data_IF_506379855713
#
_entry.id   IF_506379855713
#
_cell.length_a   1.000
_cell.length_b   1.000
_cell.length_c   1.000
_cell.angle_alpha   90.00
_cell.angle_beta   90.00
_cell.angle_gamma   90.00
#
_symmetry.space_group_name_H-M   'P 1'
#
loop_
_entity.id
_entity.type
_entity.pdbx_description
1 polymer ?
#
# COMPACT_ATOMS: atom_id res chain seq x y z
N UNK A 1 -27.34 37.27 -24.50
CA UNK A 1 -27.24 37.16 -22.75
C UNK A 1 -27.92 35.88 -21.86
N UNK A 2 -27.18 34.60 -21.96
CA UNK A 2 -27.26 34.04 -20.60
C UNK A 2 -26.17 33.52 -20.18
N UNK A 3 -25.76 34.00 -19.30
CA UNK A 3 -24.29 33.34 -19.03
C UNK A 3 -24.86 32.30 -17.73
N UNK A 4 -24.50 31.07 -18.48
CA UNK A 4 -24.04 29.87 -17.10
C UNK A 4 -23.31 29.89 -16.54
N UNK A 5 -23.39 30.29 -14.86
CA UNK A 5 -22.08 30.35 -14.03
C UNK A 5 -21.56 28.81 -13.87
N UNK A 6 -20.70 28.19 -14.77
CA UNK A 6 -19.82 27.06 -14.45
C UNK A 6 -19.08 28.11 -12.98
N UNK A 7 -19.85 27.21 -12.02
CA UNK A 7 -19.66 26.97 -10.73
C UNK A 7 -17.67 26.17 -10.61
N UNK A 8 -16.65 26.91 -11.16
CA UNK A 8 -15.49 26.40 -11.68
C UNK A 8 -15.16 26.06 -9.54
N UNK A 9 -15.32 25.21 -8.96
CA UNK A 9 -14.80 24.70 -7.90
C UNK A 9 -13.39 25.13 -7.69
N UNK A 10 -13.06 26.47 -6.74
CA UNK A 10 -11.15 26.47 -6.89
C UNK A 10 -10.99 25.42 -6.29
N UNK A 11 -9.88 25.08 -7.12
CA UNK A 11 -8.64 23.78 -7.00
C UNK A 11 -8.31 24.03 -5.53
N UNK A 12 -8.73 23.10 -4.45
CA UNK A 12 -8.64 23.90 -3.30
C UNK A 12 -7.38 22.78 -3.19
N UNK A 13 -6.20 23.63 -3.27
CA UNK A 13 -4.75 22.97 -3.00
C UNK A 13 -4.77 22.31 -1.61
N UNK A 14 -4.50 21.11 -1.49
CA UNK A 14 -4.44 20.62 0.15
C UNK A 14 -3.28 21.01 0.79
N UNK A 15 -3.48 21.15 2.06
CA UNK A 15 -2.19 21.52 2.94
C UNK A 15 -2.00 20.58 3.93
N UNK A 16 -0.37 20.00 4.21
CA UNK A 16 -0.33 19.23 5.40
C UNK A 16 1.01 19.44 6.20
N UNK A 17 0.68 19.10 7.15
CA UNK A 17 1.54 19.26 8.07
C UNK A 17 2.36 18.05 8.56
N UNK A 18 3.64 18.00 8.06
CA UNK A 18 4.59 17.03 8.26
C UNK A 18 5.39 16.78 9.78
N UNK A 19 4.75 15.96 10.47
CA UNK A 19 5.47 15.50 11.31
C UNK A 19 6.58 14.36 11.36
N UNK A 20 7.78 14.40 11.34
CA UNK A 20 8.75 13.27 11.56
C UNK A 20 8.79 12.52 12.97
N UNK A 21 8.55 11.46 12.63
CA UNK A 21 8.39 10.37 14.20
C UNK A 21 9.49 10.23 14.28
N UNK A 22 10.33 9.13 13.20
CA UNK A 22 11.78 8.73 13.24
C UNK A 22 11.85 9.20 12.43
N UNK A 23 13.50 9.36 12.13
CA UNK A 23 15.00 9.50 10.91
C UNK A 23 15.60 8.20 10.73
N UNK A 24 15.39 7.12 11.79
CA UNK A 24 16.56 5.55 11.47
C UNK A 24 15.57 5.11 10.49
N UNK A 25 15.99 4.29 9.91
CA UNK A 25 15.78 2.97 9.18
C UNK A 25 15.51 1.37 10.06
N UNK A 26 14.42 1.38 9.58
CA UNK A 26 13.56 0.33 10.43
C UNK A 26 12.39 -0.45 9.62
N UNK A 27 12.01 0.08 8.55
CA UNK A 27 10.83 -1.00 7.46
C UNK A 27 10.67 -0.25 6.30
N UNK A 28 10.37 -0.59 5.30
CA UNK A 28 10.43 -0.29 3.97
C UNK A 28 8.60 0.05 4.11
N UNK A 29 7.96 -0.09 5.38
CA UNK A 29 6.34 -0.14 4.95
C UNK A 29 6.04 0.23 6.28
N UNK A 30 4.44 0.55 6.38
CA UNK A 30 3.84 0.99 7.64
C UNK A 30 2.04 0.23 8.23
N UNK A 31 2.03 -0.54 9.30
CA UNK A 31 0.60 -0.92 9.88
C UNK A 31 0.04 0.38 10.50
N UNK A 32 -0.91 0.64 10.40
CA UNK A 32 -1.94 1.92 11.08
C UNK A 32 -3.10 0.89 11.63
N UNK A 33 -3.49 1.46 13.14
CA UNK A 33 -4.16 0.55 13.62
C UNK A 33 -4.10 1.39 14.79
N UNK A 34 -5.20 1.34 16.35
CA UNK A 34 -5.72 1.56 17.30
C UNK A 34 -5.21 0.38 18.39
N UNK A 35 -3.68 0.60 18.25
CA UNK A 35 -3.04 -0.80 19.33
C UNK A 35 -3.17 -0.69 20.88
N UNK A 36 -3.61 0.44 21.44
CA UNK A 36 -3.64 0.46 22.80
C UNK A 36 -5.04 0.58 23.13
N UNK A 37 -6.17 0.63 22.14
CA UNK A 37 -7.23 1.22 22.27
C UNK A 37 -7.86 2.37 22.77
N UNK A 38 -7.07 3.34 22.77
CA UNK A 38 -7.56 4.86 22.93
C UNK A 38 -8.36 5.48 22.18
N UNK A 39 -8.83 4.93 21.15
CA UNK A 39 -9.69 5.61 20.30
C UNK A 39 -9.10 6.30 19.15
N UNK A 40 -7.51 6.25 19.34
CA UNK A 40 -6.67 7.26 18.35
C UNK A 40 -5.92 6.15 17.38
N UNK A 41 -5.16 6.57 16.10
CA UNK A 41 -4.68 5.69 15.37
C UNK A 41 -3.59 5.86 15.35
N UNK A 42 -2.75 4.69 15.48
CA UNK A 42 -1.41 4.44 16.22
C UNK A 42 -0.14 4.09 14.57
N UNK A 43 0.93 4.10 14.59
CA UNK A 43 1.89 4.05 13.67
C UNK A 43 2.43 2.74 14.24
N UNK A 44 2.70 1.36 13.40
CA UNK A 44 4.00 0.66 13.57
C UNK A 44 4.65 0.61 12.30
N UNK A 45 6.40 0.51 12.46
CA UNK A 45 6.85 0.38 11.47
C UNK A 45 8.09 -0.43 11.88
N UNK A 46 7.65 -1.66 11.54
CA UNK A 46 8.85 -2.95 11.80
C UNK A 46 9.10 -3.14 12.99
N UNK A 47 10.28 -3.08 14.20
CA UNK A 47 10.35 -3.39 15.30
C UNK A 47 9.51 -2.25 16.43
N UNK A 48 8.86 -1.26 16.10
CA UNK A 48 8.38 -0.07 16.66
C UNK A 48 6.67 0.30 16.36
N UNK A 49 6.23 0.42 17.48
CA UNK A 49 5.39 1.53 17.89
C UNK A 49 5.16 2.62 18.23
N UNK A 50 4.43 3.46 17.10
CA UNK A 50 4.48 5.00 17.67
C UNK A 50 3.33 5.63 17.92
N UNK A 51 3.10 5.59 19.38
CA UNK A 51 1.74 5.53 19.82
C UNK A 51 1.43 7.31 20.13
N UNK A 52 -0.06 7.35 19.56
CA UNK A 52 -0.38 8.87 18.81
C UNK A 52 -0.66 9.50 19.87
N UNK A 53 0.01 11.04 19.65
CA UNK A 53 0.14 11.80 21.16
C UNK A 53 -1.51 11.93 21.29
N UNK A 54 -1.80 12.37 23.01
CA UNK A 54 -3.01 12.65 22.98
C UNK A 54 -3.25 13.95 22.76
N UNK A 55 -4.57 14.61 22.25
CA UNK A 55 -5.21 14.77 22.23
C UNK A 55 -5.25 16.21 23.30
N UNK A 56 -5.13 17.28 22.53
CA UNK A 56 -5.10 18.65 23.57
C UNK A 56 -6.38 18.70 24.50
N UNK A 57 -6.56 18.12 25.52
CA UNK A 57 -7.55 18.46 26.29
C UNK A 57 -6.48 17.99 27.55
N UNK A 58 -6.20 19.09 28.40
CA UNK A 58 -5.88 19.05 30.00
C UNK A 58 -5.05 18.50 30.48
N UNK A 59 -4.05 17.57 29.29
CA UNK A 59 -2.55 16.52 29.85
C UNK A 59 -1.36 17.53 29.82
N UNK A 60 -0.56 17.47 30.68
CA UNK A 60 0.92 18.28 30.98
C UNK A 60 1.54 17.56 29.52
N UNK A 61 2.01 18.82 28.77
CA UNK A 61 3.61 18.70 27.90
C UNK A 61 4.48 17.70 29.07
N UNK A 62 4.73 16.44 28.54
CA UNK A 62 6.12 15.64 28.94
C UNK A 62 7.06 15.89 27.07
N UNK A 63 7.74 16.83 27.21
CA UNK A 63 8.55 17.02 26.11
C UNK A 63 9.95 16.03 26.29
N UNK A 64 10.09 14.76 25.40
CA UNK A 64 11.33 14.36 25.70
C UNK A 64 12.07 15.08 24.67
N UNK A 65 13.08 15.64 25.23
CA UNK A 65 14.40 16.53 24.54
C UNK A 65 15.37 15.68 23.77
N UNK A 66 14.90 15.18 22.90
CA UNK A 66 16.39 14.26 22.31
C UNK A 66 16.47 13.62 20.68
N UNK A 67 15.23 13.87 20.35
CA UNK A 67 15.21 13.47 18.53
C UNK A 67 14.81 14.59 18.07
N UNK A 68 15.10 15.51 17.23
CA UNK A 68 14.74 16.78 16.31
C UNK A 68 13.38 17.03 16.48
N UNK A 69 12.26 17.54 16.14
CA UNK A 69 10.76 17.38 15.73
C UNK A 69 9.74 16.09 16.11
N UNK A 70 10.26 15.58 17.55
CA UNK A 70 9.58 14.41 17.61
C UNK A 70 7.83 15.03 18.15
N UNK A 71 7.16 14.99 17.83
CA UNK A 71 5.72 16.22 18.42
C UNK A 71 4.97 14.60 19.53
N UNK A 72 5.44 14.60 20.52
CA UNK A 72 4.92 13.70 21.76
C UNK A 72 4.59 12.59 21.12
N UNK A 73 5.08 11.70 19.84
CA UNK A 73 4.94 10.35 19.72
C UNK A 73 5.72 9.48 20.66
N UNK A 74 4.75 8.43 21.45
CA UNK A 74 5.31 7.28 21.97
C UNK A 74 6.32 6.51 21.65
N UNK A 75 7.10 6.26 21.57
CA UNK A 75 7.57 4.90 20.93
C UNK A 75 8.32 4.12 21.59
N UNK A 76 7.22 2.47 21.42
CA UNK A 76 7.56 1.34 22.42
C UNK A 76 8.02 0.27 21.24
N UNK A 77 8.78 -0.83 21.83
CA UNK A 77 9.11 -2.19 21.10
C UNK A 77 8.16 -2.78 21.11
N UNK A 78 8.08 -3.29 19.33
CA UNK A 78 6.66 -4.57 19.60
C UNK A 78 7.81 -5.74 19.84
N UNK A 79 8.86 -5.67 19.03
CA UNK A 79 9.72 -6.77 19.30
C UNK A 79 11.49 -6.48 19.53
N UNK A 80 12.38 -7.01 19.91
CA UNK A 80 13.22 -6.51 19.99
C UNK A 80 14.10 -6.25 18.60
N UNK A 81 14.48 -4.75 18.86
CA UNK A 81 14.80 -4.04 17.05
C UNK A 81 16.45 -4.72 16.86
N UNK A 82 16.28 -5.12 15.16
CA UNK A 82 17.57 -5.11 14.82
C UNK A 82 17.80 -4.20 14.27
N UNK A 83 19.45 -4.15 13.88
CA UNK A 83 20.39 -2.69 13.16
C UNK A 83 20.30 -2.59 11.88
N UNK A 84 19.78 -1.80 10.99
CA UNK A 84 19.97 -2.06 9.21
C UNK A 84 20.91 -0.71 8.85
N UNK A 85 21.50 -1.46 7.99
CA UNK A 85 22.47 -0.07 7.16
C UNK A 85 21.61 0.50 5.83
N UNK A 86 20.98 1.07 5.25
CA UNK A 86 20.67 1.56 4.04
C UNK A 86 21.74 1.16 2.70
N UNK A 87 22.78 1.97 3.19
CA UNK A 87 23.88 1.71 2.10
C UNK A 87 24.53 0.15 2.13
N UNK A 88 24.06 -0.93 2.70
CA UNK A 88 24.33 -2.37 2.31
C UNK A 88 23.29 -3.05 2.39
N UNK A 89 22.15 -2.94 2.91
CA UNK A 89 21.07 -4.09 3.13
C UNK A 89 19.47 -3.17 3.31
N UNK A 90 18.44 -4.03 3.57
CA UNK A 90 17.22 -4.07 3.71
C UNK A 90 16.78 -4.21 5.13
N UNK A 91 15.75 -3.60 5.62
CA UNK A 91 14.99 -3.95 6.59
C UNK A 91 14.22 -5.57 6.49
N UNK A 92 14.24 -6.29 7.67
CA UNK A 92 12.96 -7.41 7.66
C UNK A 92 11.76 -7.07 7.35
N UNK A 93 11.62 -5.94 7.34
CA UNK A 93 9.80 -5.64 7.35
C UNK A 93 9.52 -4.60 6.12
N UNK A 94 8.94 -5.12 4.84
CA UNK A 94 8.73 -4.60 3.63
C UNK A 94 7.10 -4.45 3.49
N UNK A 95 5.99 -5.05 3.91
CA UNK A 95 4.83 -5.04 3.94
C UNK A 95 4.43 -5.14 5.27
N UNK A 96 3.44 -4.37 5.76
CA UNK A 96 2.78 -4.02 7.10
C UNK A 96 1.37 -4.48 7.39
N UNK A 97 0.76 -4.66 7.93
CA UNK A 97 -0.70 -4.70 8.07
C UNK A 97 -1.31 -4.57 9.18
N UNK A 98 -2.42 -4.61 9.76
CA UNK A 98 -3.16 -4.34 10.73
C UNK A 98 -4.72 -4.80 10.67
N UNK A 99 -4.58 -5.49 11.56
CA UNK A 99 -6.12 -6.59 11.82
C UNK A 99 -6.18 -7.38 13.13
N UNK A 100 -7.09 -7.39 13.92
CA UNK A 100 -7.25 -8.68 14.73
C UNK A 100 -7.55 -9.62 14.68
N UNK A 101 -5.95 -10.57 14.04
CA UNK A 101 -6.09 -11.89 13.58
C UNK A 101 -6.68 -13.04 14.74
N UNK A 102 -6.74 -13.26 15.87
CA UNK A 102 -7.18 -14.00 16.83
C UNK A 102 -8.54 -13.72 16.94
N UNK A 103 -9.00 -12.51 16.80
CA UNK A 103 -10.75 -11.87 16.75
C UNK A 103 -10.64 -11.90 18.77
N UNK A 104 -9.85 -11.67 19.24
CA UNK A 104 -9.88 -11.02 20.51
C UNK A 104 -10.21 -9.17 21.50
N UNK A 105 -10.32 -9.21 20.04
CA UNK A 105 -10.79 -7.48 19.91
C UNK A 105 -9.70 -6.39 19.68
N UNK A 106 -8.03 -6.99 19.68
CA UNK A 106 -7.26 -6.18 19.88
C UNK A 106 -6.48 -6.11 18.54
N UNK A 107 -5.61 -5.16 17.87
CA UNK A 107 -5.26 -5.33 16.56
C UNK A 107 -4.14 -5.68 16.76
N UNK A 108 -3.59 -6.26 16.19
CA UNK A 108 -1.88 -7.38 16.10
C UNK A 108 -1.63 -6.35 14.83
N UNK A 109 -0.03 -6.78 14.67
CA UNK A 109 0.36 -6.42 13.83
C UNK A 109 0.88 -7.64 12.70
N UNK A 110 0.71 -7.83 11.24
CA UNK A 110 1.29 -7.98 10.82
C UNK A 110 2.72 -7.59 9.49
N UNK A 111 3.45 -8.64 9.16
CA UNK A 111 4.87 -8.09 9.07
C UNK A 111 5.17 -9.22 7.80
N UNK A 112 5.32 -8.81 6.68
CA UNK A 112 5.74 -9.58 5.36
C UNK A 112 7.67 -9.14 5.68
N UNK A 113 8.35 -10.37 5.57
CA UNK A 113 9.74 -10.09 5.45
C UNK A 113 10.19 -9.90 4.10
N UNK A 114 11.10 -9.71 3.78
CA UNK A 114 11.93 -9.45 2.71
C UNK A 114 11.70 -10.58 1.72
N UNK A 115 11.20 -10.34 -0.03
CA UNK A 115 10.45 -11.53 -0.70
C UNK A 115 10.97 -12.37 -0.63
N UNK A 116 10.36 -13.37 -0.88
CA UNK A 116 10.77 -14.95 -0.50
C UNK A 116 10.70 -15.51 0.71
N UNK A 117 11.12 -14.81 1.78
CA UNK A 117 10.60 -14.69 3.26
C UNK A 117 9.80 -15.21 3.93
N UNK A 118 9.34 -15.44 5.15
CA UNK A 118 7.81 -15.58 5.88
C UNK A 118 6.98 -14.29 6.10
N UNK A 119 5.82 -14.32 6.22
CA UNK A 119 5.06 -13.73 6.97
C UNK A 119 4.72 -13.69 7.96
N UNK A 120 4.94 -13.14 8.98
CA UNK A 120 4.51 -13.17 10.49
C UNK A 120 3.25 -12.41 11.07
N UNK A 121 2.68 -12.58 11.94
CA UNK A 121 1.82 -11.80 12.73
C UNK A 121 2.74 -11.88 13.86
N UNK A 122 2.23 -10.49 14.62
CA UNK A 122 2.30 -10.26 16.57
C UNK A 122 1.77 -10.18 16.77
N UNK A 123 1.29 -10.62 17.99
CA UNK A 123 -0.31 -11.03 18.91
C UNK A 123 -0.03 -9.49 19.63
N UNK A 124 -0.90 -8.64 20.08
CA UNK A 124 -0.98 -7.68 20.59
C UNK A 124 -0.98 -7.98 22.65
N UNK A 125 -0.35 -7.67 22.77
CA UNK A 125 0.26 -8.03 24.53
C UNK A 125 -0.57 -6.93 25.95
N UNK A 126 -1.78 -6.37 24.97
CA UNK A 126 -3.12 -5.60 25.72
C UNK A 126 -2.40 -5.30 26.70
N UNK A 127 -1.43 -3.76 26.37
CA UNK A 127 -0.90 -2.34 27.07
C UNK A 127 -0.27 -3.23 28.06
N UNK A 128 0.49 -4.38 28.58
CA UNK A 128 0.93 -5.42 29.45
C UNK A 128 2.41 -4.62 29.27
N UNK A 129 3.02 -3.86 28.50
CA UNK A 129 4.40 -3.56 27.99
C UNK A 129 5.91 -4.62 27.46
N UNK A 130 4.91 -5.82 27.44
CA UNK A 130 6.06 -6.98 27.19
C UNK A 130 6.32 -6.62 25.51
N UNK A 131 7.28 -7.60 24.96
CA UNK A 131 6.96 -7.95 23.30
C UNK A 131 5.63 -8.45 23.13
N UNK A 132 5.65 -8.30 21.87
CA UNK A 132 4.36 -8.75 20.74
C UNK A 132 5.08 -10.38 21.02
N UNK A 133 3.92 -11.30 20.93
CA UNK A 133 4.65 -12.49 20.66
C UNK A 133 4.61 -12.86 18.88
N UNK A 134 5.54 -13.29 18.29
CA UNK A 134 5.33 -13.98 17.00
C UNK A 134 4.75 -15.02 16.98
N UNK A 135 4.18 -15.08 15.83
CA UNK A 135 3.62 -16.36 15.12
C UNK A 135 3.71 -16.56 13.37
N UNK A 136 4.17 -17.62 12.77
CA UNK A 136 4.41 -17.39 11.60
C UNK A 136 3.00 -18.11 11.10
N UNK A 137 2.26 -16.79 10.25
CA UNK A 137 1.73 -16.91 9.04
C UNK A 137 1.42 -17.86 7.64
N UNK A 138 2.45 -17.41 7.20
CA UNK A 138 3.12 -18.13 5.87
C UNK A 138 4.36 -18.32 5.92
N UNK A 139 4.74 -19.29 5.03
CA UNK A 139 6.35 -19.66 4.97
C UNK A 139 7.71 -18.81 4.10
N UNK A 140 6.55 -18.10 2.66
CA UNK A 140 6.93 -17.87 1.67
C UNK A 140 5.74 -16.34 1.48
N UNK A 141 6.79 -15.25 1.06
CA UNK A 141 5.52 -14.55 0.03
C UNK A 141 6.73 -13.76 -0.75
N UNK A 142 6.78 -14.28 -1.85
CA UNK A 142 7.43 -13.82 -2.85
C UNK A 142 7.10 -12.51 -3.49
N UNK A 143 6.14 -11.40 -2.98
CA UNK A 143 6.05 -10.31 -3.88
C UNK A 143 6.89 -9.59 -3.42
N UNK A 144 7.52 -8.19 -3.82
CA UNK A 144 7.48 -6.91 -2.47
C UNK A 144 6.62 -5.85 -2.30
N UNK A 145 5.57 -6.17 -2.74
CA UNK A 145 4.20 -5.68 -2.75
C UNK A 145 2.66 -6.40 -3.32
N UNK A 146 2.88 -7.68 -1.70
CA UNK A 146 2.01 -7.68 -2.00
C UNK A 146 0.30 -7.47 -1.20
N UNK A 147 -0.79 -8.47 -1.60
CA UNK A 147 -2.38 -7.42 -1.26
C UNK A 147 -2.68 -7.75 -0.25
N UNK A 148 -3.08 -7.15 0.83
CA UNK A 148 -3.95 -7.20 1.84
C UNK A 148 -5.47 -6.92 1.51
N UNK A 149 -6.92 -7.78 1.00
CA UNK A 149 -8.04 -6.79 0.72
C UNK A 149 -8.60 -8.72 0.87
N UNK A 150 -9.80 -8.26 1.43
CA UNK A 150 -11.00 -8.75 1.15
C UNK A 150 -11.23 -9.97 -0.10
N UNK A 151 -10.81 -11.00 -0.36
CA UNK A 151 -11.18 -12.41 -1.40
C UNK A 151 -12.50 -13.10 -1.56
N UNK A 152 -13.17 -13.57 -0.54
CA UNK A 152 -13.71 -14.11 -0.08
C UNK A 152 -15.29 -13.68 -0.33
N UNK A 153 -15.26 -11.92 0.22
CA UNK A 153 -16.13 -11.13 0.27
C UNK A 153 -17.07 -11.12 1.86
N UNK A 154 -15.90 -11.51 2.71
CA UNK A 154 -16.52 -12.10 4.27
C UNK A 154 -16.28 -10.80 5.11
N UNK A 155 -15.80 -9.74 4.52
CA UNK A 155 -15.56 -8.29 5.02
C UNK A 155 -14.13 -8.20 6.13
N UNK A 156 -13.41 -9.23 5.96
CA UNK A 156 -11.82 -9.20 6.38
C UNK A 156 -11.19 -9.31 4.97
N UNK A 157 -9.67 -8.94 5.60
CA UNK A 157 -8.73 -8.69 4.74
C UNK A 157 -8.16 -10.22 4.77
N UNK A 158 -7.53 -10.95 3.51
CA UNK A 158 -6.90 -12.26 3.30
C UNK A 158 -5.58 -11.52 2.47
N UNK A 159 -5.03 -12.24 2.45
CA UNK A 159 -3.58 -11.73 2.15
C UNK A 159 -3.19 -12.67 0.46
N UNK A 160 -3.17 -11.56 -0.99
CA UNK A 160 -2.54 -12.34 -1.98
C UNK A 160 -1.21 -12.15 -2.20
N UNK A 161 -1.04 -13.43 -2.45
CA UNK A 161 0.94 -13.49 -2.63
C UNK A 161 1.34 -14.75 -3.80
N UNK A 162 3.15 -14.51 -4.12
CA UNK A 162 3.38 -15.60 -4.95
C UNK A 162 3.94 -16.45 -3.45
N UNK A 163 3.79 -17.70 -3.39
CA UNK A 163 4.41 -18.95 -2.77
C UNK A 163 5.58 -18.78 -3.52
N UNK A 164 6.77 -18.36 -3.53
CA UNK A 164 8.02 -18.27 -3.56
C UNK A 164 8.77 -19.90 -3.53
N UNK A 165 8.60 -20.48 -2.65
CA UNK A 165 8.60 -22.06 -2.61
C UNK A 165 8.16 -22.80 -2.68
N UNK A 166 6.65 -22.73 -3.12
CA UNK A 166 5.58 -23.22 -4.18
C UNK A 166 5.52 -23.38 -5.33
N UNK A 167 6.02 -22.38 -5.61
CA UNK A 167 5.94 -21.89 -6.97
C UNK A 167 4.63 -21.68 -7.77
N UNK A 168 3.51 -20.97 -6.88
CA UNK A 168 2.09 -20.86 -7.27
C UNK A 168 2.02 -19.51 -6.81
N UNK A 169 0.73 -18.90 -6.99
CA UNK A 169 0.16 -17.45 -6.54
C UNK A 169 -1.14 -18.50 -6.34
N UNK A 170 -1.13 -17.66 -4.78
CA UNK A 170 -2.39 -17.89 -3.44
C UNK A 170 -2.58 -16.60 -3.49
N UNK A 171 -4.03 -16.81 -2.38
CA UNK A 171 -4.63 -16.17 -1.41
C UNK A 171 -4.33 -16.56 -0.36
N UNK A 172 -4.25 -16.34 0.71
CA UNK A 172 -4.23 -17.05 2.02
C UNK A 172 -5.43 -16.25 3.22
N UNK A 173 -6.49 -17.15 3.21
CA UNK A 173 -7.97 -17.04 3.70
C UNK A 173 -7.59 -16.60 4.77
N UNK A 174 -7.96 -15.49 5.53
CA UNK A 174 -7.94 -14.81 7.41
C UNK A 174 -8.70 -15.99 7.92
N UNK A 175 -8.22 -15.92 9.50
CA UNK A 175 -8.68 -17.26 10.32
C UNK A 175 -10.18 -16.45 10.65
N UNK A 176 -11.38 -17.40 10.77
CA UNK A 176 -12.60 -16.46 11.04
C UNK A 176 -13.58 -17.06 12.32
N UNK A 177 -12.42 -17.63 13.16
CA UNK A 177 -13.49 -17.85 14.42
C UNK A 177 -12.61 -17.11 15.91
N UNK A 178 -12.95 -16.39 16.82
CA UNK A 178 -12.15 -16.37 17.95
C UNK A 178 -11.45 -17.42 18.40
N UNK A 179 -10.17 -17.18 19.04
CA UNK A 179 -8.83 -17.67 19.03
C UNK A 179 -8.36 -18.95 17.49
N UNK A 180 -9.17 -19.12 16.31
CA UNK A 180 -8.19 -19.71 15.47
C UNK A 180 -7.30 -18.65 14.96
N UNK A 181 -5.62 -18.93 14.47
CA UNK A 181 -5.13 -18.03 14.34
C UNK A 181 -4.23 -18.88 12.71
N UNK A 182 -4.73 -19.67 12.38
CA UNK A 182 -4.76 -20.59 11.24
C UNK A 182 -5.13 -19.71 9.83
N UNK A 183 -3.97 -19.20 9.05
CA UNK A 183 -4.38 -18.59 7.44
C UNK A 183 -4.29 -20.30 6.98
N UNK A 184 -5.61 -20.03 5.32
CA UNK A 184 -5.85 -20.97 4.61
C UNK A 184 -5.36 -20.99 3.66
N UNK A 185 -4.22 -21.78 2.79
CA UNK A 185 -3.99 -21.32 1.36
C UNK A 185 -5.00 -22.27 0.73
N UNK A 186 -5.49 -20.83 -0.54
CA UNK A 186 -5.99 -21.34 -1.81
C UNK A 186 -5.25 -20.94 -3.47
N UNK A 187 -4.96 -21.61 -4.16
CA UNK A 187 -3.89 -21.88 -5.07
C UNK A 187 -5.08 -21.61 -6.37
N UNK A 188 -4.87 -19.93 -6.62
CA UNK A 188 -4.89 -19.14 -7.76
C UNK A 188 -4.39 -19.45 -8.76
N UNK A 189 -3.04 -19.95 -9.14
CA UNK A 189 -2.41 -20.56 -10.28
C UNK A 189 -0.85 -21.44 -9.66
N UNK A 190 -0.89 -22.82 -10.50
CA UNK A 190 0.39 -23.28 -10.42
C UNK A 190 1.63 -22.93 -11.24
N UNK A 191 0.94 -22.62 -12.21
CA UNK A 191 2.12 -21.76 -13.36
C UNK A 191 3.05 -21.22 -13.16
N UNK A 192 4.63 -21.74 -13.41
CA UNK A 192 5.29 -21.27 -12.71
C UNK A 192 5.68 -20.26 -13.21
N UNK A 193 6.04 -19.63 -14.32
CA UNK A 193 6.01 -18.61 -15.12
C UNK A 193 5.14 -17.75 -15.29
N UNK A 194 4.13 -17.13 -14.34
CA UNK A 194 2.95 -16.34 -13.98
C UNK A 194 3.04 -15.91 -12.60
N UNK A 195 3.89 -15.42 -12.21
CA UNK A 195 4.36 -14.40 -11.20
C UNK A 195 4.79 -15.21 -10.02
N UNK A 196 5.18 -16.49 -9.91
CA UNK A 196 5.56 -17.28 -8.99
C UNK A 196 6.54 -16.90 -8.10
N UNK A 197 7.73 -16.25 -8.34
CA UNK A 197 9.03 -16.43 -8.12
C UNK A 197 9.23 -15.27 -6.83
N UNK A 198 10.62 -15.28 -6.43
CA UNK A 198 11.11 -14.38 -5.76
C UNK A 198 11.11 -12.53 -6.25
N UNK A 199 10.57 -11.92 -5.76
CA UNK A 199 10.59 -10.42 -6.27
C UNK A 199 9.32 -10.37 -7.43
N UNK A 200 8.36 -10.75 -7.00
CA UNK A 200 7.84 -10.84 -8.13
C UNK A 200 7.05 -9.34 -8.09
N UNK A 201 7.20 -8.39 -8.96
CA UNK A 201 6.15 -7.04 -9.20
C UNK A 201 4.86 -7.30 -9.76
N UNK A 202 4.29 -5.87 -9.60
CA UNK A 202 2.59 -5.82 -10.17
C UNK A 202 1.68 -7.14 -9.84
N UNK A 203 1.21 -6.41 -8.89
CA UNK A 203 -0.06 -6.99 -7.96
C UNK A 203 -1.19 -6.35 -8.08
N UNK A 204 -2.30 -6.79 -8.48
CA UNK A 204 -3.68 -5.85 -7.80
C UNK A 204 -4.75 -6.55 -8.10
N UNK A 205 -5.99 -6.16 -7.63
CA UNK A 205 -7.20 -6.89 -7.14
C UNK A 205 -8.41 -5.84 -7.27
N UNK A 206 -8.99 -6.37 -8.61
CA UNK A 206 -10.29 -5.57 -9.06
C UNK A 206 -10.92 -6.49 -10.00
N UNK A 207 -12.33 -6.23 -10.46
CA UNK A 207 -13.47 -6.66 -11.53
C UNK A 207 -12.52 -6.58 -12.86
N UNK A 208 -12.27 -7.15 -13.48
CA UNK A 208 -11.45 -7.18 -15.27
C UNK A 208 -12.64 -7.08 -16.13
N UNK A 209 -13.94 -7.88 -15.43
CA UNK A 209 -14.40 -8.60 -16.79
C UNK A 209 -16.18 -8.01 -16.68
N UNK A 210 -16.00 -6.79 -15.42
CA UNK A 210 -17.42 -6.36 -14.99
C UNK A 210 -18.16 -7.42 -14.40
N UNK A 211 -18.08 -8.70 -13.79
CA UNK A 211 -18.92 -10.08 -13.84
C UNK A 211 -19.12 -9.71 -12.16
N UNK A 212 -18.79 -8.60 -11.51
CA UNK A 212 -19.21 -8.18 -10.32
C UNK A 212 -18.53 -9.16 -9.25
N UNK A 213 -17.15 -9.68 -9.73
CA UNK A 213 -16.00 -10.40 -8.77
C UNK A 213 -14.94 -10.32 -9.48
N UNK A 214 -14.33 -10.08 -8.00
CA UNK A 214 -12.57 -8.97 -8.46
C UNK A 214 -11.83 -9.66 -8.52
N UNK A 215 -10.90 -9.72 -9.83
CA UNK A 215 -9.95 -10.81 -10.07
C UNK A 215 -8.16 -10.49 -10.18
N UNK A 216 -7.66 -11.67 -10.11
CA UNK A 216 -6.31 -10.92 -9.57
C UNK A 216 -4.95 -11.21 -10.79
N UNK A 217 -4.80 -9.42 -10.65
CA UNK A 217 -3.60 -9.04 -11.56
C UNK A 217 -2.35 -9.26 -11.82
N UNK A 218 -1.78 -9.52 -12.47
CA UNK A 218 -0.34 -9.21 -12.65
C UNK A 218 0.40 -8.68 -14.38
N UNK A 219 1.61 -8.29 -14.35
CA UNK A 219 2.25 -7.42 -15.67
C UNK A 219 1.81 -8.19 -16.83
N UNK A 220 1.82 -9.29 -16.54
CA UNK A 220 1.56 -10.27 -17.76
C UNK A 220 -0.27 -10.70 -18.08
N UNK A 221 -1.35 -10.25 -17.46
CA UNK A 221 -2.45 -11.04 -17.41
C UNK A 221 -3.31 -10.80 -15.86
N UNK A 222 -4.38 -11.45 -16.38
CA UNK A 222 -5.03 -11.57 -14.94
C UNK A 222 -6.05 -12.54 -14.99
N UNK A 223 -6.24 -13.13 -13.46
CA UNK A 223 -6.87 -14.35 -13.35
C UNK A 223 -8.32 -14.18 -12.92
N UNK A 224 -9.06 -14.89 -13.60
CA UNK A 224 -10.96 -14.61 -13.48
C UNK A 224 -11.01 -15.15 -12.63
N UNK A 225 -11.77 -14.55 -11.35
CA UNK A 225 -12.03 -14.86 -10.26
C UNK A 225 -13.43 -16.21 -10.42
N UNK A 226 -13.44 -17.25 -9.99
CA UNK A 226 -14.68 -18.43 -10.11
C UNK A 226 -15.69 -18.14 -9.27
N UNK A 227 -16.93 -18.32 -9.46
CA UNK A 227 -18.14 -18.30 -8.30
C UNK A 227 -17.57 -18.59 -6.93
N UNK A 228 -16.59 -19.43 -6.58
CA UNK A 228 -16.31 -19.50 -5.45
C UNK A 228 -14.84 -19.53 -5.94
N UNK A 229 -14.44 -18.65 -4.80
CA UNK A 229 -12.89 -18.14 -4.98
C UNK A 229 -11.44 -19.02 -4.24
N UNK A 230 -12.43 -19.55 -3.58
CA UNK A 230 -11.70 -21.47 -3.24
C UNK A 230 -11.01 -22.44 -4.17
N UNK A 231 -12.19 -22.42 -5.19
CA UNK A 231 -12.11 -23.05 -6.31
C UNK A 231 -10.22 -22.73 -6.78
N UNK A 232 -9.38 -23.45 -6.88
CA UNK A 232 -7.98 -23.91 -7.65
C UNK A 232 -7.94 -23.56 -9.07
N UNK A 233 -7.03 -22.92 -9.66
CA UNK A 233 -6.72 -22.38 -10.59
C UNK A 233 -7.55 -21.99 -11.77
N UNK A 234 -7.66 -20.35 -11.02
CA UNK A 234 -8.72 -19.20 -12.00
C UNK A 234 -7.97 -19.28 -13.37
N UNK A 235 -9.24 -18.77 -13.92
CA UNK A 235 -9.10 -18.94 -15.51
C UNK A 235 -8.23 -17.83 -16.15
N UNK A 236 -7.15 -18.03 -16.54
CA UNK A 236 -5.93 -16.93 -17.64
C UNK A 236 -6.25 -16.25 -18.36
N UNK A 237 -6.30 -14.50 -18.41
CA UNK A 237 -6.50 -14.22 -19.62
C UNK A 237 -5.05 -13.31 -19.72
N UNK A 238 -4.23 -13.40 -20.89
CA UNK A 238 -3.09 -12.56 -21.15
C UNK A 238 -3.11 -11.05 -21.06
N UNK A 239 -2.40 -10.15 -21.21
CA UNK A 239 -2.36 -8.96 -21.29
C UNK A 239 -0.66 -8.15 -20.97
N UNK A 240 -0.95 -7.19 -21.71
CA UNK A 240 0.66 -6.99 -22.01
C UNK A 240 0.09 -5.61 -21.03
N UNK A 241 0.81 -5.39 -19.49
CA UNK A 241 0.29 -4.63 -18.56
C UNK A 241 1.83 -3.53 -18.23
N UNK A 242 2.89 -3.79 -19.10
CA UNK A 242 4.25 -3.24 -19.28
C UNK A 242 5.26 -4.13 -17.93
N UNK A 243 6.34 -3.16 -18.02
CA UNK A 243 7.67 -3.47 -17.19
C UNK A 243 6.85 -4.01 -15.12
N UNK A 244 7.70 -4.34 -14.48
CA UNK A 244 7.57 -4.14 -13.36
C UNK A 244 7.21 -3.12 -12.10
N UNK A 245 6.62 -3.45 -12.05
CA UNK A 245 5.73 -2.30 -11.19
C UNK A 245 5.13 -2.56 -9.71
N UNK A 246 4.78 -1.65 -9.04
CA UNK A 246 4.18 -1.42 -7.48
C UNK A 246 2.74 -2.00 -7.55
N UNK A 247 2.07 -1.77 -6.98
CA UNK A 247 0.87 -1.54 -6.99
C UNK A 247 -0.09 -1.79 -8.15
N UNK A 248 -1.04 -2.78 -8.47
CA UNK A 248 -1.85 -2.26 -10.00
C UNK A 248 -3.22 -2.22 -9.33
N UNK A 249 -4.00 -0.88 -9.79
CA UNK A 249 -5.35 -0.95 -9.80
C UNK A 249 -5.79 -0.69 -10.62
N UNK A 250 -7.23 -1.43 -10.74
CA UNK A 250 -8.16 -1.50 -11.87
C UNK A 250 -9.55 -0.95 -11.88
N UNK A 251 -9.52 0.23 -12.83
CA UNK A 251 -10.71 0.99 -12.98
C UNK A 251 -10.70 1.69 -14.23
N UNK A 252 -12.22 1.95 -15.04
CA UNK A 252 -12.74 2.50 -16.06
C UNK A 252 -12.59 3.93 -16.33
N UNK A 253 -11.13 4.28 -16.59
CA UNK A 253 -9.78 5.34 -16.79
C UNK A 253 -10.79 6.43 -17.18
N UNK A 254 -11.25 6.25 -18.83
CA UNK A 254 -11.19 7.19 -20.07
C UNK A 254 -12.94 6.79 -20.64
N UNK A 255 -13.47 6.24 -19.09
CA UNK A 255 -14.88 6.35 -19.61
C UNK A 255 -15.97 5.68 -20.68
N UNK A 256 -15.01 4.98 -21.28
CA UNK A 256 -15.62 3.88 -22.58
C UNK A 256 -16.11 2.63 -22.34
N UNK A 257 -16.15 1.94 -20.81
CA UNK A 257 -16.73 1.39 -20.30
C UNK A 257 -16.60 -0.22 -20.91
N UNK A 258 -14.79 -0.30 -20.33
CA UNK A 258 -13.88 -1.38 -19.88
C UNK A 258 -13.13 -1.03 -19.04
N UNK A 259 -12.02 -1.87 -18.64
CA UNK A 259 -11.31 -1.59 -17.10
C UNK A 259 -9.87 -1.74 -17.79
N UNK A 260 -9.24 -0.39 -17.58
CA UNK A 260 -8.08 -0.12 -17.82
C UNK A 260 -7.10 -0.60 -16.31
N UNK A 261 -5.76 -0.74 -16.54
CA UNK A 261 -5.08 -0.52 -14.76
C UNK A 261 -3.96 0.40 -15.01
N UNK A 262 -3.90 1.25 -13.72
CA UNK A 262 -2.94 2.17 -13.34
C UNK A 262 -1.79 1.50 -12.65
N UNK A 263 -0.60 1.66 -12.95
CA UNK A 263 0.55 1.44 -12.22
C UNK A 263 1.77 2.20 -11.75
N UNK A 264 2.97 2.06 -11.40
CA UNK A 264 3.87 3.11 -11.65
C UNK A 264 5.19 2.27 -11.63
N UNK A 265 6.45 2.58 -12.13
CA UNK A 265 7.50 2.09 -12.05
C UNK A 265 7.89 1.62 -10.77
N UNK A 266 8.61 -0.12 -10.73
CA UNK A 266 9.48 -0.31 -9.10
C UNK A 266 11.14 0.16 -9.73
N UNK A 267 11.23 0.17 -11.00
CA UNK A 267 13.30 0.43 -11.22
C UNK A 267 13.50 1.23 -11.93
N UNK A 268 12.73 1.89 -12.52
CA UNK A 268 12.80 2.95 -13.82
C UNK A 268 11.81 4.57 -13.22
N UNK A 269 11.71 4.70 -13.97
CA UNK A 269 11.21 6.44 -14.42
C UNK A 269 9.57 6.11 -15.27
N UNK A 270 8.39 6.63 -14.30
CA UNK A 270 7.22 6.21 -15.00
C UNK A 270 6.03 5.95 -14.09
N UNK A 271 5.10 6.43 -14.17
CA UNK A 271 3.31 6.25 -13.64
C UNK A 271 2.55 6.52 -14.77
N UNK A 272 1.80 5.37 -15.04
CA UNK A 272 1.40 4.87 -15.99
C UNK A 272 -0.41 4.20 -15.89
N UNK A 273 -1.07 4.07 -16.91
CA UNK A 273 -2.07 3.12 -17.52
C UNK A 273 -1.69 2.82 -18.47
N UNK A 274 -3.06 1.55 -18.71
CA UNK A 274 -3.08 0.56 -19.84
C UNK A 274 -4.60 0.67 -19.79
N UNK A 275 -4.63 0.98 -20.84
CA UNK A 275 -5.87 1.27 -21.08
C UNK A 275 -6.35 -0.32 -21.81
N UNK A 276 -7.13 -0.40 -21.98
CA UNK A 276 -8.00 -1.86 -22.30
C UNK A 276 -8.99 -1.50 -23.42
N UNK A 277 -8.63 -1.76 -24.66
CA UNK A 277 -9.18 -1.34 -25.82
C UNK A 277 -10.42 -2.98 -26.65
N UNK A 278 -10.62 -2.56 -26.93
CA UNK A 278 -11.44 -3.91 -27.55
C UNK A 278 -12.35 -3.48 -28.76
N UNK A 279 -11.17 -4.30 -30.05
CA UNK A 279 -11.86 -3.55 -31.42
C UNK A 279 -13.49 -4.54 -31.28
N UNK A 280 -13.83 -3.82 -32.87
CA UNK A 280 -14.76 -4.57 -33.33
C UNK A 280 -15.39 -5.92 -33.49
N UNK A 281 -14.15 -6.98 -33.73
CA UNK A 281 -13.85 -8.25 -33.22
C UNK A 281 -14.40 -8.76 -32.14
N UNK A 282 -13.65 -7.92 -31.00
CA UNK A 282 -13.81 -8.84 -29.67
C UNK A 282 -12.65 -8.70 -29.22
N UNK A 283 -11.35 -8.02 -29.88
CA UNK A 283 -10.17 -8.55 -29.69
C UNK A 283 -9.52 -7.81 -28.80
N UNK A 284 -9.06 -7.99 -27.62
CA UNK A 284 -8.73 -7.15 -26.99
C UNK A 284 -7.28 -6.85 -27.49
N UNK A 285 -6.79 -5.77 -27.10
CA UNK A 285 -5.68 -5.16 -26.65
C UNK A 285 -5.12 -4.14 -25.47
N UNK A 286 -4.23 -3.63 -25.35
CA UNK A 286 -3.53 -2.76 -24.21
C UNK A 286 -2.66 -1.50 -24.77
N UNK A 287 -3.06 -0.23 -24.42
CA UNK A 287 -2.30 0.83 -24.59
C UNK A 287 -1.74 1.63 -23.34
N UNK A 288 -0.91 1.78 -23.55
CA UNK A 288 0.28 2.70 -22.69
C UNK A 288 -0.32 4.00 -22.92
N UNK A 289 -1.01 4.67 -21.34
CA UNK A 289 -0.52 6.49 -21.81
C UNK A 289 0.32 6.71 -19.99
N UNK A 290 1.15 7.53 -20.58
CA UNK A 290 2.04 8.06 -19.28
C UNK A 290 1.57 8.94 -18.68
N UNK A 291 1.40 9.12 -17.04
CA UNK A 291 0.94 9.83 -16.38
C UNK A 291 2.06 11.15 -15.98
N UNK A 292 3.24 10.20 -16.08
CA UNK A 292 4.44 10.99 -15.79
C UNK A 292 5.66 10.24 -15.67
N UNK A 293 6.37 10.81 -16.66
CA UNK A 293 7.53 10.10 -17.48
C UNK A 293 8.91 10.71 -16.56
N UNK A 294 8.86 11.28 -15.77
CA UNK A 294 10.38 12.06 -14.97
C UNK A 294 10.53 11.22 -13.36
N UNK A 295 9.38 10.44 -12.77
CA UNK A 295 9.40 10.17 -12.01
C UNK A 295 9.73 8.70 -11.45
N UNK A 296 10.90 8.53 -10.96
CA UNK A 296 11.48 7.29 -10.62
C UNK A 296 11.03 6.83 -9.27
N UNK A 297 11.40 5.46 -9.40
CA UNK A 297 11.81 4.81 -8.28
C UNK A 297 9.97 4.75 -7.14
N UNK A 298 9.17 4.71 -8.06
CA UNK A 298 7.68 4.78 -7.62
C UNK A 298 7.21 3.31 -7.10
N UNK A 299 7.92 2.48 -6.28
CA UNK A 299 7.76 1.11 -5.68
C UNK A 299 6.49 1.37 -4.65
N UNK A 300 5.99 2.22 -4.45
CA UNK A 300 4.51 2.33 -3.59
C UNK A 300 3.83 3.03 -4.11
N UNK A 301 2.32 2.39 -4.10
CA UNK A 301 1.51 3.41 -4.89
C UNK A 301 0.14 3.35 -3.40
N UNK A 302 -0.41 4.16 -3.76
CA UNK A 302 -1.84 4.23 -2.69
C UNK A 302 -3.04 4.84 -3.89
N UNK A 303 -4.45 4.76 -3.60
CA UNK A 303 -5.22 5.18 -4.21
C UNK A 303 -6.51 5.53 -3.56
N UNK A 304 -6.67 7.18 -3.39
CA UNK A 304 -7.97 6.97 -2.83
C UNK A 304 -8.06 7.87 -3.24
N UNK A 305 -9.04 8.43 -2.84
CA UNK A 305 -10.17 10.09 -2.75
C UNK A 305 -9.51 10.87 -2.19
N UNK A 306 -8.29 11.81 -2.24
CA UNK A 306 -7.67 12.56 -1.16
C UNK A 306 -8.29 14.01 -1.18
N UNK A 307 -8.88 14.31 -2.60
CA UNK A 307 -10.01 15.96 -2.45
C UNK A 307 -11.37 15.70 -1.74
N UNK A 308 -12.04 14.61 -2.01
CA UNK A 308 -13.24 14.58 -1.85
C UNK A 308 -13.87 14.93 -2.67
N UNK A 309 -13.77 14.39 -4.49
CA UNK A 309 -14.33 14.93 -5.23
C UNK A 309 -14.94 13.59 -5.96
N UNK A 310 -14.78 12.43 -5.31
CA UNK A 310 -15.44 11.21 -5.64
C UNK A 310 -14.80 10.57 -6.72
N UNK A 311 -13.80 11.02 -7.08
CA UNK A 311 -12.70 10.26 -7.72
C UNK A 311 -11.32 9.77 -7.03
N UNK A 312 -11.12 8.80 -7.08
CA UNK A 312 -9.57 8.25 -6.08
C UNK A 312 -7.82 9.26 -6.99
N UNK A 313 -7.28 9.65 -6.01
CA UNK A 313 -6.00 10.02 -6.88
C UNK A 313 -5.19 8.87 -6.72
N UNK A 314 -3.94 9.46 -6.95
CA UNK A 314 -2.83 8.27 -6.66
C UNK A 314 -2.26 9.21 -5.63
N UNK A 315 -1.71 8.78 -4.60
CA UNK A 315 -0.63 8.78 -3.78
C UNK A 315 0.99 8.16 -3.85
N UNK A 316 2.00 8.79 -3.98
CA UNK A 316 3.18 8.44 -4.31
C UNK A 316 4.35 9.06 -4.04
N UNK A 317 5.34 8.04 -3.98
CA UNK A 317 7.13 9.02 -3.82
C UNK A 317 7.70 8.27 -4.03
N UNK A 318 8.91 9.32 -4.78
CA UNK A 318 10.40 8.87 -4.83
C UNK A 318 11.05 7.46 -3.69
N UNK A 319 11.27 6.13 -4.23
CA UNK A 319 12.08 5.52 -2.65
C UNK A 319 13.76 5.83 -2.93
N UNK A 320 13.79 6.50 -2.01
CA UNK A 320 15.13 6.94 -1.32
C UNK A 320 15.99 5.86 -1.64
N UNK A 321 17.01 6.04 -2.01
CA UNK A 321 18.18 5.10 -2.17
C UNK A 321 17.97 3.74 -2.95
N UNK A 322 17.46 3.85 -3.76
CA UNK A 322 16.56 2.37 -4.09
C UNK A 322 17.52 1.43 -4.69
N UNK A 323 17.96 -0.15 -4.39
CA UNK A 323 18.53 -1.16 -4.40
C UNK A 323 19.65 -0.50 -4.22
N UNK A 324 19.97 -0.02 -2.61
CA UNK A 324 21.05 0.58 -2.19
C UNK A 324 22.16 1.73 -3.27
N UNK A 325 21.33 2.65 -4.25
CA UNK A 325 21.55 3.15 -4.79
C UNK A 325 22.23 3.31 -6.07
N UNK A 326 21.93 1.74 -6.99
CA UNK A 326 21.66 1.05 -8.20
C UNK A 326 20.75 1.69 -9.25
N UNK A 327 19.56 2.03 -8.85
CA UNK A 327 18.36 2.47 -9.42
C UNK A 327 18.52 3.85 -10.16
N UNK A 328 17.80 4.27 -11.07
CA UNK A 328 17.79 5.71 -11.54
C UNK A 328 17.05 6.86 -10.65
N UNK A 329 17.22 7.61 -10.34
CA UNK A 329 16.90 8.30 -9.47
C UNK A 329 16.97 8.42 -8.30
N UNK A 330 17.66 7.31 -7.50
CA UNK A 330 18.16 7.26 -6.31
C UNK A 330 18.49 8.14 -5.48
N UNK A 331 19.43 9.08 -6.05
CA UNK A 331 19.98 10.29 -5.51
C UNK A 331 19.13 11.53 -5.64
N UNK A 332 18.16 11.60 -6.62
CA UNK A 332 16.89 13.32 -6.65
C UNK A 332 16.59 12.98 -4.99
N UNK A 333 15.84 14.00 -5.22
CA UNK A 333 14.95 14.86 -3.86
C UNK A 333 14.04 13.21 -3.67
N UNK A 334 13.87 13.25 -2.44
CA UNK A 334 12.97 12.10 -1.93
C UNK A 334 11.61 12.85 -1.70
N UNK A 335 11.19 13.13 -2.29
CA UNK A 335 9.44 13.98 -2.87
C UNK A 335 8.37 12.55 -2.82
N UNK A 336 7.51 13.45 -1.98
CA UNK A 336 5.80 12.60 -1.86
C UNK A 336 4.98 13.50 -2.48
N UNK A 337 4.17 13.03 -3.46
CA UNK A 337 3.11 13.55 -4.00
C UNK A 337 2.12 12.81 -4.29
N UNK A 338 0.69 13.57 -4.23
CA UNK A 338 -0.43 12.99 -4.59
C UNK A 338 -0.63 13.33 -6.26
N UNK A 339 -1.52 13.09 -6.75
CA UNK A 339 -1.93 12.77 -8.45
C UNK A 339 -3.74 13.20 -8.18
N UNK A 340 -3.84 14.32 -9.16
CA UNK A 340 -5.20 14.29 -8.72
C UNK A 340 -5.85 13.56 -9.89
N UNK A 341 -6.93 13.02 -9.86
CA UNK A 341 -7.78 12.19 -11.14
C UNK A 341 -8.53 12.81 -11.51
N UNK A 342 -8.67 12.98 -13.11
CA UNK A 342 -9.43 14.22 -13.28
C UNK A 342 -10.15 13.45 -14.76
N UNK A 343 -11.14 13.07 -14.45
CA UNK A 343 -12.08 12.00 -15.65
C UNK A 343 -12.74 12.23 -16.64
N UNK A 344 -12.76 11.60 -18.10
CA UNK A 344 -13.09 11.75 -18.94
C UNK A 344 -12.40 11.20 -20.14
N UNK A 345 -13.48 10.99 -21.19
CA UNK A 345 -12.52 10.21 -22.83
C UNK A 345 -11.48 10.54 -22.87
N UNK A 346 -10.59 11.46 -22.10
CA UNK A 346 -9.46 11.67 -22.39
C UNK A 346 -8.23 12.16 -20.45
N UNK A 347 -8.90 11.40 -19.77
CA UNK A 347 -8.41 11.48 -18.39
C UNK A 347 -7.13 12.08 -17.88
N UNK A 348 -6.83 13.00 -17.21
CA UNK A 348 -5.60 13.96 -16.89
C UNK A 348 -5.29 14.08 -15.47
N UNK A 349 -4.64 13.90 -15.03
CA UNK A 349 -3.66 13.94 -13.86
C UNK A 349 -2.97 15.30 -13.54
N UNK A 350 -3.38 15.90 -12.49
CA UNK A 350 -2.28 17.01 -11.77
C UNK A 350 -1.52 16.61 -10.60
N UNK A 351 -0.40 16.63 -10.68
CA UNK A 351 0.57 16.33 -9.73
C UNK A 351 0.53 17.57 -8.60
N UNK A 352 0.72 17.18 -7.27
CA UNK A 352 0.40 18.22 -6.43
C UNK A 352 1.57 17.63 -5.07
N UNK A 353 2.64 18.29 -5.25
CA UNK A 353 3.98 18.10 -4.17
C UNK A 353 2.95 18.20 -2.87
N UNK A 354 3.38 17.45 -1.75
CA UNK A 354 3.01 17.28 -0.23
C UNK A 354 4.75 17.56 0.48
N UNK A 355 5.74 16.73 -0.17
CA UNK A 355 6.88 17.03 0.93
C UNK A 355 8.21 16.66 -0.16
N UNK A 356 9.34 17.30 0.29
CA UNK A 356 10.66 16.95 -0.98
C UNK A 356 11.80 16.37 -0.01
N UNK A 357 11.42 15.97 0.92
CA UNK A 357 12.56 15.05 1.96
C UNK A 357 12.02 14.39 2.44
N UNK A 358 10.66 13.27 2.14
CA UNK A 358 9.97 12.05 3.12
C UNK A 358 9.87 10.69 2.30
N UNK A 359 10.32 10.79 0.24
CA UNK A 359 9.62 10.01 -0.69
C UNK A 359 8.95 8.91 0.24
N UNK A 360 8.86 7.58 -0.32
CA UNK A 360 7.75 6.81 -0.11
C UNK A 360 8.48 5.22 -0.52
N UNK A 361 8.21 4.19 0.42
CA UNK A 361 8.85 2.96 0.79
C UNK A 361 8.07 2.28 -0.23
N UNK A 362 7.72 1.12 -0.02
CA UNK A 362 6.92 -0.19 -0.58
C UNK A 362 5.04 0.48 -0.43
N UNK A 363 4.58 1.20 0.98
CA UNK A 363 3.35 1.14 1.08
C UNK A 363 3.00 2.76 1.27
N UNK A 364 1.81 3.23 0.69
CA UNK A 364 1.63 4.35 1.00
C UNK A 364 0.14 4.67 1.48
N UNK A 365 0.44 4.88 2.99
CA UNK A 365 -0.53 4.59 3.70
C UNK A 365 -1.77 5.62 3.62
N UNK A 366 -2.57 5.62 2.97
CA UNK A 366 -3.54 7.12 2.83
C UNK A 366 -4.84 6.75 3.86
N UNK A 367 -4.79 7.03 5.19
CA UNK A 367 -5.99 7.29 5.73
C UNK A 367 -6.11 8.31 7.18
N UNK A 368 -7.47 8.14 6.96
CA UNK A 368 -7.79 9.09 8.23
C UNK A 368 -7.34 9.40 9.84
N UNK A 369 -6.22 9.42 9.85
CA UNK A 369 -5.21 9.12 11.43
C UNK A 369 -5.79 9.87 13.01
N UNK A 370 -6.96 11.04 12.13
CA UNK A 370 -6.80 11.98 13.86
C UNK A 370 -8.95 11.53 13.63
N UNK A 371 -9.25 10.83 12.54
CA UNK A 371 -10.99 11.04 12.65
C UNK A 371 -11.51 12.17 12.32
N UNK A 372 -10.77 13.54 11.39
CA UNK A 372 -11.32 14.36 11.14
C UNK A 372 -12.23 14.66 9.71
N UNK A 373 -12.56 13.08 9.36
CA UNK A 373 -12.75 12.80 8.00
C UNK A 373 -11.84 13.77 6.56
N UNK A 374 -10.68 13.86 7.45
CA UNK A 374 -9.48 14.00 5.67
C UNK A 374 -8.29 12.58 5.92
N UNK A 375 -7.86 12.60 4.30
CA UNK A 375 -7.42 11.16 4.24
C UNK A 375 -5.60 12.30 4.61
N UNK A 376 -4.76 11.77 5.84
CA UNK A 376 -3.83 11.42 5.91
C UNK A 376 -3.09 10.78 5.10
N UNK A 377 -1.36 11.29 5.21
CA UNK A 377 -0.59 9.76 4.78
C UNK A 377 -0.10 9.29 5.67
N UNK A 378 0.35 8.60 6.09
CA UNK A 378 1.89 8.07 6.57
C UNK A 378 2.46 7.16 5.36
N UNK A 379 4.36 7.62 5.37
CA UNK A 379 4.51 6.79 4.56
C UNK A 379 6.24 6.43 5.37
N UNK A 380 6.75 5.10 5.36
CA UNK A 380 8.03 4.70 5.68
C UNK A 380 9.26 4.17 4.94
N UNK A 381 10.35 4.70 5.47
CA UNK A 381 11.38 3.83 4.20
C UNK A 381 12.43 4.12 4.69
N UNK A 382 13.67 4.04 4.27
CA UNK A 382 15.21 4.32 4.62
C UNK A 382 15.58 5.77 5.24
N UNK A 383 14.38 6.90 4.67
CA UNK A 383 14.35 8.03 5.60
C UNK A 383 14.12 7.85 6.98
N UNK A 384 13.24 7.36 7.49
CA UNK A 384 12.37 6.86 8.45
C UNK A 384 10.78 6.61 8.46
N UNK A 385 10.18 7.21 9.38
CA UNK A 385 8.81 7.08 9.61
C UNK A 385 8.19 8.66 9.54
N UNK A 386 7.04 9.41 8.76
CA UNK A 386 6.57 10.52 8.52
C UNK A 386 5.07 10.57 8.41
N UNK A 387 4.40 11.23 9.35
CA UNK A 387 3.12 10.98 9.18
C UNK A 387 2.29 13.20 8.90
N UNK A 388 1.45 12.60 7.76
CA UNK A 388 1.19 14.04 6.87
C UNK A 388 -0.01 14.27 7.24
N UNK A 389 -0.26 15.15 8.16
CA UNK A 389 -2.18 15.59 8.84
C UNK A 389 -2.54 16.45 8.05
N UNK A 390 -3.51 16.19 7.56
CA UNK A 390 -4.09 17.18 6.20
C UNK A 390 -5.44 18.01 7.38
N UNK A 391 -4.00 19.55 7.42
CA UNK A 391 -4.86 20.49 8.14
C UNK A 391 -5.89 21.57 7.14
N UNK A 392 -6.70 22.39 7.89
CA UNK A 392 -7.52 23.16 7.16
C UNK A 392 -6.73 24.30 7.03
N UNK A 393 -7.32 25.16 5.82
CA UNK A 393 -6.15 26.51 4.99
C UNK A 393 -6.28 27.33 6.42
#
# INVERSE_FOLDING_TARGET
LYGGSANAQKNKELKFKKHVINTEFFSEGAAVGDFNKDGRMDIIAGAFWYEAPASKKGGAKKSNAQTGDVQNWIKHEVYKPGKFDFNTGYSDSFINHAMDVDQDGWIDYIRVDFPGEAAVWYQNPKNSGEHWKAHQLYTSVGNESPLFVDVDGDGRDDLICADSKGNRVIWLESPKQKGDTQWTPHVISDVKDRGTHQFTHGLGFGDMNKDGRKDVVIRSGWWEAPAGPKQANWAWHPADLGEDAAQMYVMDLDQDGDMDVISSSAHAYGIWWHEQVVDASGAVSWKQHDIMTTFSQTHGLGLVDMNKDGNPDLVTGKRFWAHQGHDPGEREPAVLYWFEYKPGKVPSWTPHLIDSDSGNGLQANAVDMNKDKKVDIVVVNKKGVFYFERVKK
#
